data_IF_613959015023
#
_entry.id   IF_613959015023
#
_cell.length_a   1.000
_cell.length_b   1.000
_cell.length_c   1.000
_cell.angle_alpha   90.00
_cell.angle_beta   90.00
_cell.angle_gamma   90.00
#
_symmetry.space_group_name_H-M   'P 1'
#
loop_
_entity.id
_entity.type
_entity.pdbx_description
1 polymer ?
#
# COMPACT_ATOMS: atom_id res chain seq x y z
N UNK A 1 -24.50 0.41 -55.56
CA UNK A 1 -24.01 -0.54 -54.83
C UNK A 1 -22.61 0.14 -54.04
N UNK A 2 -22.56 0.21 -52.74
CA UNK A 2 -21.60 0.76 -52.01
C UNK A 2 -22.08 0.69 -50.50
N UNK A 3 -21.64 -0.92 -49.88
CA UNK A 3 -21.60 -1.05 -48.31
C UNK A 3 -21.46 -2.35 -48.60
N UNK A 4 -20.73 -3.29 -47.72
CA UNK A 4 -20.46 -4.08 -47.07
C UNK A 4 -18.91 -3.74 -46.94
N UNK A 5 -17.99 -2.59 -45.84
CA UNK A 5 -17.11 -2.34 -45.20
C UNK A 5 -16.79 -2.01 -44.03
N UNK A 6 -17.83 -1.94 -43.48
CA UNK A 6 -17.55 -1.09 -42.17
C UNK A 6 -17.82 -2.32 -40.93
N UNK A 7 -17.79 -3.42 -41.60
CA UNK A 7 -17.75 -4.78 -40.25
C UNK A 7 -16.39 -5.70 -39.43
N UNK A 8 -15.66 -5.24 -40.28
CA UNK A 8 -14.49 -6.28 -40.45
C UNK A 8 -13.23 -5.18 -39.02
N UNK A 9 -13.75 -3.90 -39.00
CA UNK A 9 -12.49 -3.16 -38.36
C UNK A 9 -12.56 -3.19 -36.71
N UNK A 10 -13.58 -3.68 -36.47
CA UNK A 10 -14.03 -3.52 -34.81
C UNK A 10 -13.51 -5.24 -34.00
N UNK A 11 -13.22 -6.26 -35.00
CA UNK A 11 -12.83 -7.59 -34.26
C UNK A 11 -11.31 -7.45 -34.36
N UNK A 12 -10.60 -6.76 -34.84
CA UNK A 12 -9.27 -6.89 -34.80
C UNK A 12 -8.72 -6.16 -33.52
N UNK A 13 -9.44 -4.90 -33.11
CA UNK A 13 -9.06 -4.45 -31.96
C UNK A 13 -9.25 -4.88 -30.67
N UNK A 14 -10.48 -5.91 -30.58
CA UNK A 14 -10.77 -6.69 -29.59
C UNK A 14 -9.90 -7.99 -29.19
N UNK A 15 -9.73 -8.50 -30.57
CA UNK A 15 -8.19 -9.35 -30.37
C UNK A 15 -7.19 -8.73 -29.57
N UNK A 16 -6.72 -7.64 -29.80
CA UNK A 16 -5.41 -7.32 -29.53
C UNK A 16 -5.25 -6.72 -27.99
N UNK A 17 -6.89 -6.65 -27.51
CA UNK A 17 -6.99 -6.20 -26.42
C UNK A 17 -7.16 -7.39 -25.36
N UNK A 18 -7.69 -7.99 -25.58
CA UNK A 18 -8.02 -10.05 -25.29
C UNK A 18 -6.16 -10.47 -24.92
N UNK A 19 -5.52 -10.15 -26.02
CA UNK A 19 -3.75 -10.81 -25.78
C UNK A 19 -3.11 -10.29 -25.17
N UNK A 20 -3.44 -8.48 -24.91
CA UNK A 20 -2.42 -8.30 -23.26
C UNK A 20 -2.67 -8.40 -22.50
N UNK A 21 -4.17 -8.99 -22.20
CA UNK A 21 -4.76 -9.72 -20.61
C UNK A 21 -4.08 -11.14 -20.23
N UNK A 22 -3.98 -11.61 -21.44
CA UNK A 22 -3.43 -13.38 -21.44
C UNK A 22 -1.83 -13.43 -21.60
N UNK A 23 -1.07 -12.34 -21.40
CA UNK A 23 0.19 -12.16 -20.95
C UNK A 23 0.35 -12.58 -19.50
N UNK A 24 0.62 -13.80 -18.98
CA UNK A 24 1.45 -13.85 -17.42
C UNK A 24 2.60 -13.22 -16.83
N UNK A 25 2.41 -12.11 -16.07
CA UNK A 25 3.74 -11.70 -15.44
C UNK A 25 4.70 -12.98 -14.79
N UNK A 26 4.20 -14.30 -15.38
CA UNK A 26 5.45 -15.06 -15.09
C UNK A 26 7.16 -14.94 -15.81
N UNK A 27 7.35 -13.59 -14.56
CA UNK A 27 9.20 -14.43 -14.57
C UNK A 27 9.96 -13.34 -13.36
N UNK A 28 9.63 -13.17 -11.98
CA UNK A 28 11.14 -12.98 -11.47
C UNK A 28 10.54 -13.24 -10.16
N UNK A 29 11.81 -14.47 -9.76
CA UNK A 29 12.09 -14.97 -8.28
C UNK A 29 11.46 -15.55 -7.39
N UNK A 30 12.78 -16.64 -7.78
CA UNK A 30 12.72 -17.69 -6.62
C UNK A 30 12.56 -17.15 -5.33
N UNK A 31 11.85 -17.75 -4.18
CA UNK A 31 12.14 -17.87 -3.17
C UNK A 31 11.65 -18.46 -2.16
N UNK A 32 12.23 -19.70 -1.48
CA UNK A 32 11.56 -20.39 -0.70
C UNK A 32 11.25 -20.07 0.58
N UNK A 33 10.51 -20.14 1.65
CA UNK A 33 10.77 -20.39 3.32
C UNK A 33 9.43 -21.09 3.93
N UNK A 34 10.35 -21.69 4.55
CA UNK A 34 10.37 -22.89 5.34
C UNK A 34 9.44 -23.39 6.25
N UNK A 35 7.99 -23.90 6.29
CA UNK A 35 7.23 -24.00 7.59
C UNK A 35 7.96 -24.53 8.55
N UNK A 36 8.11 -23.90 9.69
CA UNK A 36 8.52 -24.78 11.00
C UNK A 36 7.11 -24.99 11.71
N UNK A 37 7.10 -26.68 11.92
CA UNK A 37 6.06 -27.07 12.40
C UNK A 37 6.10 -27.54 14.44
N UNK A 38 4.97 -26.84 14.96
CA UNK A 38 5.30 -27.34 15.96
C UNK A 38 3.84 -26.89 16.95
N UNK A 39 3.38 -27.20 18.23
CA UNK A 39 2.21 -28.01 18.18
C UNK A 39 1.43 -27.63 18.95
N UNK A 40 -0.30 -28.14 18.68
CA UNK A 40 -1.15 -28.28 19.16
C UNK A 40 -0.77 -28.48 20.69
N UNK A 41 -1.75 -28.76 21.71
CA UNK A 41 -1.80 -29.22 22.95
C UNK A 41 -3.39 -28.98 22.81
N UNK A 42 -4.56 -30.02 22.74
CA UNK A 42 -5.53 -29.39 22.75
C UNK A 42 -5.91 -30.11 24.33
N UNK A 43 -6.91 -29.43 25.18
CA UNK A 43 -7.46 -30.09 26.27
C UNK A 43 -9.26 -29.23 26.50
N UNK A 44 -10.54 -29.63 25.83
CA UNK A 44 -11.51 -29.33 26.90
C UNK A 44 -11.54 -30.17 27.63
N UNK A 45 -12.74 -29.63 29.05
CA UNK A 45 -14.13 -29.57 28.63
C UNK A 45 -14.41 -28.25 29.56
N UNK A 46 -15.52 -27.86 29.62
CA UNK A 46 -15.94 -26.16 29.88
C UNK A 46 -15.84 -26.30 31.48
N UNK A 47 -16.09 -24.89 31.62
CA UNK A 47 -17.64 -24.44 32.50
C UNK A 47 -17.71 -22.86 31.92
N UNK A 48 -18.77 -22.46 31.89
CA UNK A 48 -18.89 -20.99 31.63
C UNK A 48 -19.25 -20.59 32.95
N UNK A 49 -18.44 -19.16 33.31
CA UNK A 49 -19.55 -18.37 34.01
C UNK A 49 -19.22 -16.97 33.21
N UNK A 50 -19.94 -16.17 33.08
CA UNK A 50 -20.41 -15.05 32.98
C UNK A 50 -18.87 -13.79 33.00
N UNK A 51 -18.95 -12.94 31.67
CA UNK A 51 -18.06 -12.35 31.89
C UNK A 51 -18.78 -10.64 31.96
N UNK A 52 -17.99 -10.00 32.76
CA UNK A 52 -18.87 -8.92 32.70
C UNK A 52 -18.86 -7.75 31.60
N UNK A 53 -19.88 -7.59 30.95
CA UNK A 53 -20.42 -6.61 29.69
C UNK A 53 -20.16 -5.25 30.00
N UNK A 54 -18.35 -5.21 29.96
CA UNK A 54 -18.44 -3.59 30.63
C UNK A 54 -16.97 -2.90 29.76
N UNK A 55 -15.94 -3.72 28.70
CA UNK A 55 -14.75 -3.47 28.12
C UNK A 55 -14.91 -2.92 27.00
N UNK A 56 -15.83 -3.16 26.23
CA UNK A 56 -16.20 -2.83 24.16
C UNK A 56 -16.01 -1.59 24.09
N UNK A 57 -16.51 -0.72 24.21
CA UNK A 57 -16.28 0.82 23.73
C UNK A 57 -15.14 1.54 24.45
N UNK A 58 -14.22 0.76 25.34
CA UNK A 58 -12.90 1.60 25.68
C UNK A 58 -11.76 0.55 24.97
N UNK A 59 -12.17 -0.25 24.54
CA UNK A 59 -11.29 -1.34 23.44
C UNK A 59 -10.93 -0.42 21.99
N UNK A 60 -12.26 0.16 21.68
CA UNK A 60 -12.55 0.31 20.31
C UNK A 60 -12.39 2.04 20.14
N UNK A 61 -11.98 2.91 21.49
CA UNK A 61 -11.48 4.34 21.79
C UNK A 61 -9.82 4.02 21.87
N UNK A 62 -9.09 2.87 22.24
CA UNK A 62 -7.88 2.82 22.35
C UNK A 62 -7.28 2.62 21.09
N UNK A 63 -8.45 1.64 20.62
CA UNK A 63 -7.79 1.04 18.88
C UNK A 63 -7.79 2.62 17.93
N UNK A 64 -8.63 3.45 18.00
CA UNK A 64 -9.23 4.65 17.46
C UNK A 64 -8.04 5.96 17.67
N UNK A 65 -8.10 5.61 19.07
CA UNK A 65 -6.73 6.67 19.54
C UNK A 65 -5.32 6.20 18.71
N UNK A 66 -5.00 4.65 19.11
CA UNK A 66 -3.83 4.14 18.43
C UNK A 66 -3.23 4.26 16.97
N UNK A 67 -4.53 4.55 16.03
CA UNK A 67 -4.70 4.77 14.17
C UNK A 67 -4.59 6.30 14.37
N UNK A 68 -5.36 6.94 15.14
CA UNK A 68 -4.95 8.47 15.15
C UNK A 68 -3.53 8.89 14.98
N UNK A 69 -2.62 7.74 16.13
CA UNK A 69 -1.30 8.39 16.20
C UNK A 69 -0.51 7.56 15.26
N UNK A 70 -0.90 6.42 14.22
CA UNK A 70 -0.41 6.24 13.22
C UNK A 70 -0.30 7.20 11.95
N UNK A 71 -1.32 8.32 11.87
CA UNK A 71 -1.78 8.55 10.52
C UNK A 71 -1.46 9.91 10.90
N UNK A 72 -0.78 10.30 12.22
CA UNK A 72 -0.51 11.79 12.40
C UNK A 72 -1.44 12.57 12.64
N UNK A 73 -3.17 12.83 12.84
CA UNK A 73 -3.83 12.86 12.79
C UNK A 73 -4.53 13.78 14.77
N UNK A 74 -3.45 13.83 15.16
CA UNK A 74 -3.20 14.10 16.31
C UNK A 74 -2.94 16.15 16.57
N UNK A 75 -4.61 16.37 16.66
CA UNK A 75 -4.24 18.14 16.55
C UNK A 75 -3.54 18.82 17.96
N UNK A 76 -2.42 18.31 18.32
CA UNK A 76 -1.72 18.42 19.57
C UNK A 76 -0.19 18.26 19.76
N UNK A 77 0.01 17.69 18.21
CA UNK A 77 1.72 17.37 18.01
C UNK A 77 2.55 17.65 17.06
N UNK A 78 2.41 18.98 16.25
CA UNK A 78 3.30 19.63 15.75
C UNK A 78 4.33 20.14 17.40
N UNK A 79 3.90 20.03 18.33
CA UNK A 79 5.36 20.64 19.36
C UNK A 79 6.00 18.97 19.87
N UNK A 80 6.10 18.33 18.83
CA UNK A 80 6.89 16.76 19.80
C UNK A 80 8.01 15.84 18.79
N UNK A 81 8.17 16.66 17.59
CA UNK A 81 9.47 16.41 16.94
C UNK A 81 10.57 17.01 17.29
N UNK A 82 11.56 16.25 17.69
CA UNK A 82 12.95 17.23 17.95
C UNK A 82 13.49 17.65 17.18
N UNK A 83 13.24 19.39 16.87
CA UNK A 83 14.08 20.62 16.49
C UNK A 83 13.57 20.07 14.53
N UNK A 84 12.58 19.29 14.42
CA UNK A 84 12.22 19.67 13.02
C UNK A 84 12.37 21.01 11.97
N UNK A 85 12.82 21.15 10.81
CA UNK A 85 12.99 21.73 9.88
C UNK A 85 11.94 23.21 10.14
N UNK A 86 12.52 24.68 10.02
CA UNK A 86 11.25 25.26 10.50
C UNK A 86 10.33 24.85 9.07
N UNK A 87 9.12 25.34 9.90
CA UNK A 87 7.96 24.71 8.55
C UNK A 87 7.65 25.45 8.16
N UNK A 88 8.78 26.53 7.79
CA UNK A 88 8.28 28.05 7.50
C UNK A 88 9.94 27.91 6.02
N UNK A 89 10.56 27.51 6.67
CA UNK A 89 12.39 27.03 5.88
C UNK A 89 12.15 26.77 4.64
N UNK A 90 12.45 28.05 3.59
CA UNK A 90 12.59 27.74 2.07
C UNK A 90 13.36 26.60 1.30
N UNK A 91 14.11 26.04 2.05
CA UNK A 91 15.23 25.02 1.82
C UNK A 91 15.05 23.67 2.84
N UNK A 92 14.30 22.94 3.26
CA UNK A 92 13.64 22.13 3.75
C UNK A 92 12.95 21.05 1.84
N UNK A 93 13.61 20.31 1.67
CA UNK A 93 13.29 19.07 0.45
C UNK A 93 11.31 18.70 0.82
N UNK A 94 11.58 18.50 1.95
CA UNK A 94 10.07 17.83 2.46
C UNK A 94 9.13 19.20 3.07
N UNK A 95 9.47 20.27 2.93
CA UNK A 95 8.49 21.30 3.69
C UNK A 95 7.63 21.87 2.87
N UNK A 96 6.79 22.01 3.19
CA UNK A 96 5.71 23.16 2.85
C UNK A 96 5.77 23.90 1.89
N UNK A 97 6.77 24.90 2.25
CA UNK A 97 7.65 26.22 1.62
C UNK A 97 8.48 25.93 0.85
N UNK A 98 9.06 24.62 0.13
CA UNK A 98 10.42 24.66 -0.22
C UNK A 98 10.29 25.57 -1.65
N UNK A 99 11.15 26.61 -1.78
CA UNK A 99 11.84 27.49 -2.47
C UNK A 99 12.96 26.40 -3.69
N UNK A 100 12.80 25.80 -4.72
CA UNK A 100 13.75 25.42 -5.42
C UNK A 100 15.22 26.32 -5.81
N UNK A 101 14.86 27.52 -5.75
CA UNK A 101 15.62 28.50 -6.52
C UNK A 101 16.65 28.56 -5.18
N UNK A 102 15.80 28.88 -3.80
CA UNK A 102 16.50 29.36 -2.31
C UNK A 102 18.06 28.31 -1.76
N UNK A 103 17.14 27.08 -2.59
CA UNK A 103 17.44 25.90 -2.25
C UNK A 103 18.57 25.49 -2.72
N UNK A 104 18.77 25.69 -4.31
CA UNK A 104 19.56 25.38 -4.92
C UNK A 104 20.82 26.45 -4.99
N UNK A 105 20.62 28.15 -4.76
CA UNK A 105 21.51 28.98 -4.06
C UNK A 105 22.38 28.69 -3.13
N UNK A 106 21.57 28.11 -2.34
CA UNK A 106 22.35 27.63 -1.23
C UNK A 106 23.48 25.96 -1.36
N UNK A 107 22.86 25.39 -2.10
CA UNK A 107 23.61 24.54 -2.60
C UNK A 107 24.82 24.39 -3.30
N UNK A 108 24.49 25.65 -4.51
CA UNK A 108 25.99 25.73 -5.38
C UNK A 108 26.81 26.62 -4.35
N UNK A 109 26.94 27.11 -3.36
CA UNK A 109 27.73 28.27 -2.28
C UNK A 109 28.31 27.50 -1.49
N UNK A 110 27.79 26.33 -0.68
CA UNK A 110 27.95 25.18 0.30
C UNK A 110 28.39 24.15 0.08
N UNK A 111 27.73 23.43 -1.21
CA UNK A 111 28.30 22.24 -1.29
C UNK A 111 29.71 22.10 -2.91
N UNK A 112 30.24 21.27 -2.26
CA UNK A 112 31.59 20.72 -3.17
C UNK A 112 30.95 19.76 -4.78
N UNK A 113 31.78 19.67 -5.96
CA UNK A 113 31.34 18.90 -6.84
C UNK A 113 31.07 17.86 -6.78
N UNK A 114 31.97 17.00 -6.05
CA UNK A 114 31.57 15.59 -5.79
C UNK A 114 30.26 15.10 -5.02
N UNK A 115 30.23 16.04 -3.58
CA UNK A 115 29.10 15.66 -2.57
C UNK A 115 27.71 15.83 -3.52
N UNK A 116 27.67 16.70 -4.56
CA UNK A 116 26.78 17.02 -5.77
C UNK A 116 26.27 15.71 -6.62
N UNK A 117 27.64 15.43 -6.62
CA UNK A 117 27.12 14.17 -7.63
C UNK A 117 26.56 12.94 -6.63
N UNK A 118 27.41 13.08 -5.53
CA UNK A 118 26.59 11.69 -5.06
C UNK A 118 24.92 11.97 -4.54
N UNK A 119 24.85 13.57 -4.04
CA UNK A 119 23.61 13.24 -3.61
C UNK A 119 22.47 13.00 -5.02
N UNK A 120 23.01 13.98 -6.02
CA UNK A 120 22.17 13.18 -7.49
C UNK A 120 21.89 11.89 -7.58
N UNK A 121 23.02 10.68 -6.99
CA UNK A 121 23.17 9.51 -7.45
C UNK A 121 21.95 9.16 -6.60
N UNK A 122 22.28 9.75 -5.09
CA UNK A 122 21.08 9.12 -4.00
C UNK A 122 19.79 9.26 -4.42
N UNK A 123 19.47 10.58 -4.47
CA UNK A 123 18.19 10.96 -4.66
C UNK A 123 17.57 10.00 -6.11
N UNK A 124 18.21 9.92 -6.71
CA UNK A 124 17.72 8.81 -7.95
C UNK A 124 17.36 7.56 -7.75
N UNK A 125 18.06 6.95 -6.52
CA UNK A 125 18.41 5.65 -6.38
C UNK A 125 17.19 5.95 -5.16
N UNK A 126 16.69 7.17 -4.94
CA UNK A 126 15.70 7.18 -3.38
C UNK A 126 14.08 7.50 -4.32
N UNK A 127 14.27 7.91 -5.39
CA UNK A 127 13.14 8.35 -6.34
C UNK A 127 12.43 6.49 -6.56
N UNK A 128 13.62 5.92 -6.94
CA UNK A 128 13.03 4.51 -7.40
C UNK A 128 12.77 3.51 -6.39
N UNK A 129 13.22 3.71 -5.03
CA UNK A 129 12.91 3.16 -4.15
C UNK A 129 11.79 2.93 -3.95
N UNK A 130 10.92 4.34 -3.24
CA UNK A 130 9.97 5.23 -3.18
C UNK A 130 8.51 4.66 -4.46
N UNK A 131 8.92 4.78 -6.32
CA UNK A 131 8.20 3.82 -6.72
C UNK A 131 7.83 3.08 -6.69
N UNK A 132 8.75 2.18 -6.51
CA UNK A 132 9.30 0.33 -6.29
C UNK A 132 8.41 -0.05 -4.64
N UNK A 133 8.00 0.75 -3.82
CA UNK A 133 7.54 0.65 -2.46
C UNK A 133 5.50 0.87 -2.78
N UNK A 134 5.65 2.50 -3.54
CA UNK A 134 4.71 2.66 -3.92
C UNK A 134 3.56 1.79 -4.46
N UNK A 135 4.09 1.08 -6.03
CA UNK A 135 3.43 -0.20 -6.53
C UNK A 135 3.54 -1.58 -5.70
N UNK A 136 4.22 -1.77 -4.63
CA UNK A 136 4.22 -2.76 -3.76
C UNK A 136 3.14 -2.35 -3.17
N UNK A 137 3.11 -1.48 -2.04
CA UNK A 137 2.12 -0.67 -1.32
C UNK A 137 0.48 -1.06 -2.03
N UNK A 138 0.16 -0.16 -3.12
CA UNK A 138 -0.98 -0.33 -3.93
C UNK A 138 -1.49 -2.27 -4.36
N UNK A 139 0.27 -2.75 -4.91
CA UNK A 139 -0.36 -4.70 -5.22
C UNK A 139 -0.95 -5.21 -3.73
N UNK A 140 -0.20 -4.89 -3.11
CA UNK A 140 -0.80 -5.88 -1.64
C UNK A 140 -2.43 -5.48 -1.25
N UNK A 141 -2.38 -4.13 -1.25
CA UNK A 141 -3.52 -3.24 -0.95
C UNK A 141 -5.08 -3.99 -1.73
N UNK A 142 -4.56 -3.94 -3.05
CA UNK A 142 -5.55 -3.93 -4.41
C UNK A 142 -5.74 -5.73 -4.07
N UNK A 143 -4.93 -6.71 -4.01
CA UNK A 143 -4.93 -8.52 -3.55
C UNK A 143 -5.50 -8.70 -2.53
N UNK A 144 -5.38 -7.75 -1.47
CA UNK A 144 -6.35 -8.10 -0.32
C UNK A 144 -7.57 -7.79 -0.58
N UNK A 145 -8.51 -6.44 -1.33
CA UNK A 145 -9.77 -6.68 -1.43
C UNK A 145 -9.84 -7.31 -2.76
N UNK A 146 -9.47 -8.20 -3.62
CA UNK A 146 -9.77 -8.87 -4.64
C UNK A 146 -10.30 -10.61 -3.93
N UNK A 147 -9.00 -10.78 -3.10
CA UNK A 147 -9.11 -12.08 -1.97
C UNK A 147 -10.07 -12.00 -0.78
N UNK A 148 -10.31 -10.31 -0.44
CA UNK A 148 -11.79 -10.73 0.12
C UNK A 148 -13.31 -10.66 -0.16
N UNK A 149 -12.69 -10.16 -1.50
CA UNK A 149 -14.16 -10.15 -2.26
C UNK A 149 -14.60 -11.59 -2.68
N UNK A 150 -13.73 -12.18 -3.82
CA UNK A 150 -13.30 -13.99 -4.05
C UNK A 150 -13.97 -14.87 -2.72
N UNK A 151 -13.49 -14.51 -1.25
CA UNK A 151 -13.56 -15.22 -0.07
C UNK A 151 -15.17 -14.84 -0.23
N UNK A 152 -16.01 -13.81 -0.50
CA UNK A 152 -17.38 -13.88 -0.34
C UNK A 152 -18.38 -14.35 -1.47
N UNK A 153 -18.03 -13.72 -2.58
CA UNK A 153 -18.42 -14.86 -3.58
C UNK A 153 -18.26 -16.39 -3.89
N UNK A 154 -17.38 -17.27 -3.00
CA UNK A 154 -17.32 -18.42 -2.53
C UNK A 154 -18.27 -18.51 -1.77
N UNK A 155 -17.92 -17.91 -0.24
CA UNK A 155 -19.18 -18.41 0.84
C UNK A 155 -20.27 -18.07 0.19
N UNK A 156 -20.86 -17.45 -0.27
CA UNK A 156 -22.07 -17.03 -1.06
C UNK A 156 -22.38 -17.83 -1.70
N UNK A 157 -22.08 -19.03 -2.65
CA UNK A 157 -22.04 -19.77 -3.58
C UNK A 157 -22.18 -20.83 -2.70
N UNK A 158 -21.37 -21.24 -1.59
CA UNK A 158 -21.26 -22.49 -1.36
C UNK A 158 -22.60 -22.32 0.08
N UNK A 159 -23.41 -21.18 1.32
CA UNK A 159 -24.65 -21.32 1.00
C UNK A 159 -25.73 -21.34 0.35
N UNK A 160 -25.73 -21.02 -0.66
CA UNK A 160 -26.25 -21.50 -1.84
C UNK A 160 -26.87 -22.89 -2.23
N UNK A 161 -25.55 -23.85 -2.68
CA UNK A 161 -25.41 -24.89 -2.52
C UNK A 161 -26.15 -26.01 -1.05
N UNK A 162 -26.06 -25.46 -0.08
CA UNK A 162 -26.65 -25.89 1.20
C UNK A 162 -27.79 -25.92 1.19
N UNK A 163 -28.43 -24.73 0.93
CA UNK A 163 -29.81 -24.60 0.70
C UNK A 163 -30.80 -25.47 -0.62
N UNK A 164 -29.84 -25.43 -1.34
CA UNK A 164 -30.62 -26.59 -3.07
C UNK A 164 -30.46 -28.18 -2.18
N UNK A 165 -29.76 -28.07 -1.09
CA UNK A 165 -29.32 -29.85 -0.60
C UNK A 165 -30.66 -29.77 0.58
#
# INVERSE_FOLDING_TARGET
MIMPLYSKLGDREKKKRKEKASRPWAAVGTMAAAAAAGPSPGSGPGDSPEGPEGEAPERRRKAHGMLKLYYGLSEGEAAGRPAGPDPLDPTDLNGAHFDPEVYLDKLRRECPLAQLMDSETDMVRQIRALDSDMQTLVYENYNKFISATDTIRKMKNDFRKMEDE
#
